data_IF_063386419555
#
_entry.id   IF_063386419555
#
_cell.length_a   1.000
_cell.length_b   1.000
_cell.length_c   1.000
_cell.angle_alpha   90.00
_cell.angle_beta   90.00
_cell.angle_gamma   90.00
#
_symmetry.space_group_name_H-M   'P 1'
#
loop_
_entity.id
_entity.type
_entity.pdbx_description
1 polymer ?
#
# COMPACT_ATOMS: atom_id res chain seq x y z
N UNK A 1 14.00 6.48 5.75
CA UNK A 1 13.55 5.91 5.99
C UNK A 1 14.59 5.04 6.92
N UNK A 2 13.97 5.19 8.40
CA UNK A 2 15.20 3.97 9.06
C UNK A 2 15.20 3.05 9.33
N UNK A 3 16.29 2.04 8.98
CA UNK A 3 16.30 0.52 8.76
C UNK A 3 15.31 -0.31 10.02
N UNK A 4 15.54 0.30 10.73
CA UNK A 4 14.40 -0.29 11.98
C UNK A 4 12.89 -0.30 11.71
N UNK A 5 12.70 0.82 11.32
CA UNK A 5 11.29 0.62 10.74
C UNK A 5 11.16 -0.07 9.76
N UNK A 6 11.82 0.19 8.77
CA UNK A 6 11.92 -1.12 7.67
C UNK A 6 11.20 -2.51 8.37
N UNK A 7 12.31 -2.68 8.87
CA UNK A 7 12.72 -3.86 9.44
C UNK A 7 11.03 -4.40 10.00
N UNK A 8 10.41 -3.66 10.53
CA UNK A 8 9.43 -3.59 12.14
C UNK A 8 8.35 -3.84 10.75
N UNK A 9 8.20 -3.30 9.75
CA UNK A 9 7.58 -2.80 8.48
C UNK A 9 7.05 -4.42 7.95
N UNK A 10 8.16 -4.68 7.47
CA UNK A 10 8.55 -6.41 6.74
C UNK A 10 7.86 -7.52 7.71
N UNK A 11 8.32 -7.55 8.82
CA UNK A 11 7.92 -8.02 9.66
C UNK A 11 6.02 -8.43 10.25
N UNK A 12 5.97 -7.08 9.96
CA UNK A 12 4.37 -6.57 10.10
C UNK A 12 3.41 -7.63 8.88
N UNK A 13 4.03 -6.81 7.93
CA UNK A 13 3.51 -7.83 6.35
C UNK A 13 3.57 -8.96 6.45
N UNK A 14 4.68 -9.65 6.94
CA UNK A 14 4.24 -11.13 6.88
C UNK A 14 3.68 -12.11 8.07
N UNK A 15 3.85 -11.04 8.87
CA UNK A 15 2.68 -11.93 10.30
C UNK A 15 1.32 -11.27 9.66
N UNK A 16 0.94 -10.40 9.38
CA UNK A 16 -0.66 -9.99 8.70
C UNK A 16 -0.84 -10.91 7.29
N UNK A 17 0.24 -11.49 6.32
CA UNK A 17 0.05 -12.59 5.66
C UNK A 17 -0.27 -13.54 6.16
N UNK A 18 0.65 -14.45 6.95
CA UNK A 18 0.69 -15.18 7.80
C UNK A 18 -0.54 -15.59 8.86
N UNK A 19 -1.46 -14.66 9.50
CA UNK A 19 -2.65 -14.83 10.00
C UNK A 19 -3.79 -15.02 9.10
N UNK A 20 -4.03 -14.33 7.60
CA UNK A 20 -4.61 -14.23 6.73
C UNK A 20 -4.46 -15.52 5.87
N UNK A 21 -3.70 -16.21 5.77
CA UNK A 21 -3.65 -17.86 5.50
C UNK A 21 -4.23 -18.42 6.03
N UNK A 22 -3.71 -18.41 7.36
CA UNK A 22 -4.01 -19.11 8.38
C UNK A 22 -5.53 -19.38 8.81
N UNK A 23 -5.76 -18.16 8.41
CA UNK A 23 -7.40 -18.13 9.07
C UNK A 23 -8.59 -18.29 7.87
N UNK A 24 -7.96 -18.51 6.55
CA UNK A 24 -8.21 -19.22 5.38
C UNK A 24 -8.20 -20.57 5.52
N UNK A 25 -7.12 -21.41 6.47
CA UNK A 25 -6.97 -23.20 6.11
C UNK A 25 -8.09 -23.31 7.32
N UNK A 26 -8.18 -22.54 8.44
CA UNK A 26 -8.40 -23.30 9.61
C UNK A 26 -9.66 -22.94 10.03
N UNK A 27 -10.42 -21.51 9.33
CA UNK A 27 -11.59 -21.37 10.09
C UNK A 27 -12.71 -20.51 9.07
N UNK A 28 -12.31 -19.83 7.87
CA UNK A 28 -13.40 -19.90 6.42
C UNK A 28 -12.36 -19.52 5.67
N UNK A 29 -13.35 -20.68 4.54
CA UNK A 29 -12.82 -20.72 3.50
C UNK A 29 -13.65 -19.79 2.33
N UNK A 30 -12.93 -18.47 2.55
CA UNK A 30 -13.16 -17.46 1.26
C UNK A 30 -11.85 -16.71 1.06
N UNK A 31 -12.01 -17.09 -0.44
CA UNK A 31 -10.63 -16.89 -1.61
C UNK A 31 -10.29 -15.13 -1.28
N UNK A 32 -10.64 -14.52 -0.85
CA UNK A 32 -10.30 -13.16 -0.38
C UNK A 32 -9.35 -12.72 0.37
N UNK A 33 -9.58 -13.90 1.51
CA UNK A 33 -8.43 -13.88 2.88
C UNK A 33 -7.38 -14.49 2.22
N UNK A 34 -7.31 -15.32 1.32
CA UNK A 34 -6.07 -16.00 0.57
C UNK A 34 -5.46 -15.15 -0.40
N UNK A 35 -6.38 -14.35 -1.18
CA UNK A 35 -5.78 -12.90 -1.78
C UNK A 35 -5.18 -12.10 -1.14
N UNK A 36 -5.74 -11.94 -0.13
CA UNK A 36 -5.26 -10.50 0.71
C UNK A 36 -3.64 -10.77 1.13
N UNK A 37 -3.78 -12.31 1.71
CA UNK A 37 -2.19 -12.61 2.71
C UNK A 37 -1.62 -12.88 1.81
N UNK A 38 -2.06 -13.62 0.08
CA UNK A 38 -0.47 -13.59 -0.36
C UNK A 38 -0.04 -12.05 -1.18
N UNK A 39 -1.04 -11.10 -1.26
CA UNK A 39 -1.09 -9.81 -1.55
C UNK A 39 0.16 -9.16 -0.12
N UNK A 40 -0.14 -9.22 0.77
CA UNK A 40 0.61 -9.16 2.29
C UNK A 40 2.36 -9.86 2.14
N UNK A 41 2.03 -10.61 1.84
CA UNK A 41 3.31 -11.91 1.53
C UNK A 41 4.32 -11.04 0.42
N UNK A 42 3.71 -10.67 -0.99
CA UNK A 42 4.33 -10.31 -1.47
C UNK A 42 5.25 -8.93 -1.43
N UNK A 43 4.08 -8.20 -0.80
CA UNK A 43 4.70 -6.84 -0.41
C UNK A 43 6.32 -6.63 0.40
N UNK A 44 5.73 -8.01 1.23
CA UNK A 44 6.86 -8.11 2.27
C UNK A 44 8.04 -8.92 1.88
N UNK A 45 8.34 -9.68 1.12
CA UNK A 45 9.36 -9.96 0.09
C UNK A 45 9.62 -9.11 -0.78
N UNK A 46 9.24 -8.17 -1.03
CA UNK A 46 9.39 -6.78 -2.03
C UNK A 46 10.27 -5.90 -0.86
N UNK A 47 9.48 -5.80 0.46
CA UNK A 47 10.10 -4.86 1.30
C UNK A 47 11.87 -5.37 2.03
N UNK A 48 11.50 -6.89 2.06
CA UNK A 48 12.30 -7.67 2.20
C UNK A 48 13.87 -7.46 1.68
N UNK A 49 13.74 -7.79 0.64
CA UNK A 49 14.71 -7.67 -0.72
C UNK A 49 15.43 -6.02 -0.96
N UNK A 50 14.60 -5.12 -0.51
CA UNK A 50 14.53 -3.90 -0.39
C UNK A 50 16.03 -3.55 0.76
N UNK A 51 15.47 -4.40 2.04
CA UNK A 51 16.23 -4.17 2.98
C UNK A 51 17.48 -5.22 2.99
N UNK A 52 17.35 -5.98 2.55
CA UNK A 52 18.77 -7.06 2.32
C UNK A 52 19.69 -6.18 1.95
N UNK A 53 19.24 -5.48 0.43
CA UNK A 53 20.00 -4.83 -0.22
C UNK A 53 20.81 -3.74 0.31
N UNK A 54 20.04 -3.04 1.21
CA UNK A 54 20.46 -2.15 1.75
C UNK A 54 21.92 -2.58 2.99
N UNK A 55 21.25 -3.51 3.47
CA UNK A 55 22.56 -4.20 4.30
C UNK A 55 24.02 -4.57 3.96
N UNK A 56 23.65 -5.25 2.39
CA UNK A 56 24.87 -5.64 1.89
C UNK A 56 25.52 -4.55 1.01
N UNK A 57 24.99 -3.86 0.24
CA UNK A 57 25.60 -2.75 -0.46
C UNK A 57 25.27 -1.62 -0.22
N UNK A 58 26.93 -1.14 0.17
CA UNK A 58 26.99 0.26 1.02
C UNK A 58 26.67 1.21 0.43
N UNK A 59 27.22 1.03 -1.36
CA UNK A 59 26.85 1.82 -2.18
C UNK A 59 25.34 2.26 -2.16
N UNK A 60 24.70 1.41 -2.63
CA UNK A 60 23.05 1.02 -2.26
C UNK A 60 22.81 2.55 -1.39
N UNK A 61 23.18 2.05 -0.16
CA UNK A 61 22.64 2.58 1.18
C UNK A 61 23.24 4.30 0.76
N UNK A 62 24.26 4.94 0.77
CA UNK A 62 24.74 6.15 1.13
C UNK A 62 23.99 6.77 -0.55
N UNK A 63 23.83 6.24 -1.58
CA UNK A 63 22.91 6.43 -2.35
C UNK A 63 21.18 6.80 -2.39
N UNK A 64 20.89 5.59 -1.51
CA UNK A 64 19.54 5.95 -0.74
C UNK A 64 19.60 7.02 0.22
N UNK A 65 20.42 7.56 0.79
CA UNK A 65 20.53 8.99 1.31
C UNK A 65 20.71 9.65 0.59
N UNK A 66 21.61 9.83 -0.12
CA UNK A 66 21.81 11.93 -0.63
C UNK A 66 20.56 11.47 -2.09
N UNK A 67 20.28 10.25 -3.01
CA UNK A 67 18.68 10.28 -3.80
C UNK A 67 17.25 10.67 -2.50
N UNK A 68 17.16 10.65 -1.32
CA UNK A 68 16.16 11.02 -0.51
C UNK A 68 16.31 12.18 0.12
N UNK A 69 17.40 13.14 -0.14
CA UNK A 69 17.52 14.33 0.66
C UNK A 69 17.58 15.29 -0.93
N UNK A 70 17.86 14.46 -2.31
CA UNK A 70 17.28 15.51 -2.90
C UNK A 70 16.21 15.62 -3.65
N UNK A 71 15.80 17.31 -3.70
CA UNK A 71 14.85 17.70 -3.80
C UNK A 71 13.86 17.49 -5.16
N UNK A 72 15.08 17.24 -5.78
CA UNK A 72 14.30 16.72 -7.70
C UNK A 72 13.55 15.17 -7.41
N UNK A 73 14.16 14.45 -6.73
CA UNK A 73 13.96 12.86 -6.38
C UNK A 73 12.32 13.21 -5.19
N UNK A 74 12.47 13.85 -4.52
CA UNK A 74 11.40 14.19 -3.43
C UNK A 74 10.07 14.95 -4.37
N UNK A 75 10.35 15.56 -5.68
CA UNK A 75 9.48 15.90 -6.40
C UNK A 75 8.68 14.55 -7.23
N UNK A 76 9.55 14.24 -7.99
CA UNK A 76 9.01 13.27 -8.43
C UNK A 76 8.52 12.17 -7.59
N UNK A 77 9.02 11.91 -6.39
CA UNK A 77 8.43 10.87 -5.40
C UNK A 77 6.92 11.38 -5.55
N UNK A 78 6.38 12.47 -5.16
CA UNK A 78 5.22 13.54 -4.33
C UNK A 78 4.73 13.29 -5.76
N UNK A 79 4.96 13.53 -7.36
CA UNK A 79 4.27 12.96 -8.71
C UNK A 79 3.92 11.84 -8.92
N UNK A 80 5.04 10.94 -8.59
CA UNK A 80 4.68 9.34 -8.47
C UNK A 80 3.49 9.15 -7.61
N UNK A 81 3.58 9.38 -6.44
CA UNK A 81 2.12 9.15 -5.65
C UNK A 81 0.83 9.62 -6.12
N UNK A 82 1.07 11.01 -6.49
CA UNK A 82 0.03 11.86 -7.34
C UNK A 82 -0.46 11.10 -8.14
N UNK A 83 -0.02 10.79 -9.09
CA UNK A 83 -0.39 9.98 -10.20
C UNK A 83 -0.65 8.47 -10.07
N UNK A 84 -0.67 7.99 -8.93
CA UNK A 84 -1.14 6.51 -8.67
C UNK A 84 -2.09 6.42 -7.93
N UNK A 85 -2.12 7.89 -7.15
CA UNK A 85 -3.46 7.95 -6.62
C UNK A 85 -4.50 8.05 -7.50
N UNK A 86 -4.57 9.03 -8.90
CA UNK A 86 -5.28 9.12 -9.25
C UNK A 86 -5.90 7.41 -10.06
N UNK A 87 -4.24 6.37 -10.96
CA UNK A 87 -5.03 5.58 -11.43
C UNK A 87 -5.78 4.34 -9.93
N UNK A 88 -5.32 4.79 -8.92
CA UNK A 88 -6.37 3.76 -7.99
C UNK A 88 -7.45 4.15 -7.60
N UNK A 89 -7.88 5.11 -8.13
CA UNK A 89 -9.21 5.98 -7.57
C UNK A 89 -9.79 5.56 -9.23
N UNK A 90 -9.72 5.65 -10.01
CA UNK A 90 -10.62 5.25 -11.43
C UNK A 90 -10.68 3.93 -11.51
N UNK A 91 -9.70 3.19 -11.20
CA UNK A 91 -9.57 1.86 -10.83
C UNK A 91 -11.05 1.15 -9.95
N UNK A 92 -10.63 2.17 -8.71
CA UNK A 92 -11.89 1.56 -8.18
C UNK A 92 -13.17 2.23 -8.16
N UNK A 93 -13.35 3.03 -8.93
CA UNK A 93 -14.38 3.60 -9.08
C UNK A 93 -14.93 2.38 -10.59
N UNK A 94 -13.97 2.04 -11.61
CA UNK A 94 -14.48 1.16 -12.80
C UNK A 94 -15.15 -0.14 -12.23
N UNK A 95 -14.70 -0.39 -10.44
CA UNK A 95 -14.48 -1.32 -9.98
C UNK A 95 -15.82 -1.75 -9.26
N UNK A 96 -16.11 -0.25 -9.35
CA UNK A 96 -17.89 -0.13 -8.64
C UNK A 96 -18.68 -0.28 -9.28
N UNK A 97 -18.67 0.39 -10.77
CA UNK A 97 -19.58 0.18 -11.86
C UNK A 97 -19.50 -1.12 -12.62
N UNK A 98 -18.54 -1.84 -12.43
CA UNK A 98 -18.40 -3.29 -13.07
C UNK A 98 -19.23 -4.53 -12.05
N UNK A 99 -19.37 -3.95 -10.88
CA UNK A 99 -19.64 -4.88 -9.53
C UNK A 99 -21.13 -4.44 -9.36
N UNK A 100 -21.23 -3.69 -9.58
CA UNK A 100 -23.22 -2.80 -9.59
C UNK A 100 -23.66 -3.54 -10.84
N UNK A 101 -22.84 -3.83 -11.85
CA UNK A 101 -23.81 -4.32 -12.97
C UNK A 101 -23.99 -5.89 -13.25
N UNK A 102 -22.72 -6.55 -12.65
CA UNK A 102 -22.51 -7.88 -12.14
C UNK A 102 -23.97 -8.30 -10.93
N UNK A 103 -24.12 -7.12 -10.23
CA UNK A 103 -25.36 -7.64 -9.61
C UNK A 103 -24.96 -8.33 -7.76
N UNK A 104 -23.42 -7.69 -8.18
CA UNK A 104 -22.27 -8.20 -6.65
C UNK A 104 -22.53 -6.65 -5.99
N UNK A 105 -23.98 -6.63 -5.20
CA UNK A 105 -23.89 -5.49 -4.61
C UNK A 105 -23.13 -5.23 -3.18
N UNK A 106 -22.55 -6.59 -2.87
CA UNK A 106 -21.51 -6.56 -1.65
C UNK A 106 -19.71 -5.94 -2.10
N UNK A 107 -19.69 -6.63 -2.82
CA UNK A 107 -18.39 -6.12 -3.33
C UNK A 107 -18.46 -4.58 -4.24
N UNK A 108 -19.69 -4.23 -4.88
CA UNK A 108 -19.33 -3.13 -5.17
C UNK A 108 -19.77 -1.72 -3.64
N UNK A 109 -20.09 -2.33 -2.68
CA UNK A 109 -20.39 -1.71 -1.23
C UNK A 109 -19.13 -1.35 -0.74
N UNK A 110 -18.39 -2.50 -1.02
CA UNK A 110 -16.62 -2.48 -0.32
C UNK A 110 -15.96 -1.87 -0.99
N UNK A 111 -16.12 -1.81 -2.20
CA UNK A 111 -15.31 -0.78 -3.00
C UNK A 111 -15.77 0.92 -2.90
N UNK A 112 -17.06 1.35 -2.49
CA UNK A 112 -17.65 2.39 -2.38
C UNK A 112 -16.85 2.70 -0.61
N UNK A 113 -17.25 2.10 0.16
CA UNK A 113 -16.23 2.49 1.43
C UNK A 113 -14.87 2.31 1.30
N UNK A 114 -14.37 1.81 1.13
CA UNK A 114 -12.54 1.91 0.79
C UNK A 114 -12.07 3.41 -0.39
N UNK A 115 -13.42 3.55 -1.46
CA UNK A 115 -12.99 4.61 -1.96
C UNK A 115 -13.85 5.89 -1.31
N UNK A 116 -14.49 5.76 -0.62
CA UNK A 116 -14.91 7.20 0.54
C UNK A 116 -13.92 6.70 1.34
N UNK A 117 -13.19 6.18 2.05
CA UNK A 117 -12.22 6.27 2.96
C UNK A 117 -10.56 7.01 2.34
N UNK A 118 -10.57 6.40 1.31
CA UNK A 118 -9.39 6.98 0.49
C UNK A 118 -9.84 8.32 0.34
N UNK A 119 -11.01 9.42 -0.17
CA UNK A 119 -10.93 10.74 -0.35
C UNK A 119 -11.32 11.81 0.39
N UNK A 120 -11.69 10.62 1.97
CA UNK A 120 -12.15 11.67 3.01
C UNK A 120 -10.90 11.46 3.79
N UNK A 121 -9.83 10.45 4.06
CA UNK A 121 -8.21 10.66 4.26
C UNK A 121 -7.95 11.94 3.74
N UNK A 122 -7.46 11.75 2.29
CA UNK A 122 -7.27 12.93 1.63
C UNK A 122 -7.69 14.05 1.81
N UNK A 123 -8.84 14.13 2.01
CA UNK A 123 -9.50 15.82 2.40
C UNK A 123 -9.07 16.23 3.30
N UNK A 124 -8.90 15.34 4.66
CA UNK A 124 -8.51 15.58 5.88
C UNK A 124 -6.71 16.06 6.20
N UNK A 125 -6.20 14.89 5.45
CA UNK A 125 -4.08 15.16 5.01
C UNK A 125 -4.35 16.53 4.53
N UNK A 126 -4.96 17.17 3.21
CA UNK A 126 -5.02 18.40 2.74
C UNK A 126 -5.48 19.45 3.82
N UNK A 127 -6.34 19.49 4.22
CA UNK A 127 -6.66 20.21 5.44
C UNK A 127 -5.93 20.61 6.13
N UNK A 128 -5.30 19.50 7.07
CA UNK A 128 -3.80 19.63 7.84
C UNK A 128 -2.65 20.26 7.16
N UNK A 129 -2.43 19.88 6.29
CA UNK A 129 -1.21 20.41 5.22
C UNK A 129 -1.29 21.93 4.91
N UNK A 130 -2.59 22.24 4.52
CA UNK A 130 -3.39 23.92 4.15
C UNK A 130 -2.96 24.37 4.99
N UNK A 131 -3.52 24.20 6.70
CA UNK A 131 -3.65 25.12 7.60
C UNK A 131 -1.93 25.31 8.31
N UNK A 132 -1.38 24.49 7.97
CA UNK A 132 0.42 24.01 8.27
C UNK A 132 1.79 25.07 7.48
N UNK A 133 0.78 25.44 5.91
CA UNK A 133 1.51 25.60 5.28
C UNK A 133 1.27 27.80 5.10
#
# INVERSE_FOLDING_TARGET
>A
MNIKRQFLSTVLLFAAGAVLIGVFNFAVHNSSLLGAGCGCIVVGCISAYQLFRRQTDSAYANNQDVVSHDERNLMLMERAQSKTFVIIAVGLAIGMIVSSLMGQELIAQVISIIFGLIFATYVVVYWIIRKNS
#
